data_IF_677238005757
#
_entry.id   IF_677238005757
#
_cell.length_a   1.000
_cell.length_b   1.000
_cell.length_c   1.000
_cell.angle_alpha   90.00
_cell.angle_beta   90.00
_cell.angle_gamma   90.00
#
_symmetry.space_group_name_H-M   'P 1'
#
loop_
_entity.id
_entity.type
_entity.pdbx_description
1 polymer ?
#
# COMPACT_ATOMS: atom_id res chain seq x y z
N UNK A 1 -30.13 25.12 -10.22
CA UNK A 1 -30.07 23.84 -9.91
C UNK A 1 -28.79 23.32 -11.26
N UNK A 2 -27.40 23.71 -10.40
CA UNK A 2 -26.33 23.21 -10.88
C UNK A 2 -24.83 22.45 -9.41
N UNK A 3 -25.28 23.60 -8.38
CA UNK A 3 -24.16 23.15 -7.95
C UNK A 3 -24.76 22.07 -6.36
N UNK A 4 -26.43 21.50 -6.51
CA UNK A 4 -26.41 20.85 -5.31
C UNK A 4 -26.12 19.27 -6.51
N UNK A 5 -26.83 18.97 -7.93
CA UNK A 5 -26.43 17.92 -8.08
C UNK A 5 -24.72 17.87 -8.35
N UNK A 6 -24.09 18.83 -8.09
CA UNK A 6 -22.47 18.60 -8.19
C UNK A 6 -22.03 18.13 -6.58
N UNK A 7 -22.88 18.71 -5.78
CA UNK A 7 -22.45 18.40 -4.22
C UNK A 7 -22.93 16.88 -4.48
N UNK A 8 -24.05 16.40 -4.68
CA UNK A 8 -24.06 15.02 -4.68
C UNK A 8 -23.63 13.97 -5.36
N UNK A 9 -22.51 14.54 -6.26
CA UNK A 9 -21.66 13.89 -6.82
C UNK A 9 -20.04 13.43 -6.31
N UNK A 10 -19.59 14.71 -5.43
CA UNK A 10 -18.22 14.84 -4.67
C UNK A 10 -18.85 14.50 -3.26
N UNK A 11 -18.53 13.35 -3.09
CA UNK A 11 -18.33 13.02 -1.52
C UNK A 11 -18.79 11.53 -1.14
N UNK A 12 -19.37 10.70 -2.24
CA UNK A 12 -19.77 10.02 -2.62
C UNK A 12 -18.67 8.07 -2.46
N UNK A 13 -17.18 9.06 -2.98
CA UNK A 13 -15.99 8.26 -2.94
C UNK A 13 -15.42 7.93 -2.19
N UNK A 14 -14.77 6.88 -2.05
CA UNK A 14 -13.91 6.37 -0.99
C UNK A 14 -12.87 6.81 -1.26
N UNK A 15 -12.08 8.17 -0.42
CA UNK A 15 -10.81 8.74 -1.22
C UNK A 15 -9.71 8.30 -0.65
N UNK A 16 -9.65 6.91 0.12
CA UNK A 16 -8.61 6.39 0.65
C UNK A 16 -7.82 5.80 -0.17
N UNK A 17 -6.36 6.12 -0.11
CA UNK A 17 -5.20 5.67 -1.17
C UNK A 17 -5.17 4.84 -1.33
N UNK A 18 -5.45 4.30 -2.67
CA UNK A 18 -5.60 2.46 -2.94
C UNK A 18 -4.33 1.90 -3.06
N UNK A 19 -2.98 2.53 -3.14
CA UNK A 19 -1.80 3.32 -3.18
C UNK A 19 -0.65 3.36 -2.05
N UNK A 20 0.61 2.56 -1.71
CA UNK A 20 1.19 3.38 -1.14
C UNK A 20 2.52 4.07 -1.76
N UNK A 21 3.64 4.20 -1.02
CA UNK A 21 4.76 4.38 -1.94
C UNK A 21 5.80 3.45 -0.91
N UNK A 22 7.02 2.70 -1.92
CA UNK A 22 7.96 2.22 -1.22
C UNK A 22 8.19 3.63 -0.89
N UNK A 23 9.43 4.07 0.49
CA UNK A 23 10.23 4.52 0.85
C UNK A 23 11.82 4.56 0.89
N UNK A 24 11.79 2.96 1.75
CA UNK A 24 13.10 2.82 1.85
C UNK A 24 13.03 0.76 1.40
N UNK A 25 14.22 0.02 1.17
CA UNK A 25 14.55 -0.93 1.27
C UNK A 25 15.32 -1.40 1.89
N UNK A 26 15.33 -2.44 2.66
CA UNK A 26 16.78 -3.31 3.69
C UNK A 26 16.85 -4.29 3.04
N UNK A 27 17.94 -4.73 3.75
CA UNK A 27 18.09 -6.48 3.59
C UNK A 27 16.92 -7.25 4.48
N UNK A 28 16.10 -6.71 5.32
CA UNK A 28 14.77 -7.49 5.70
C UNK A 28 14.35 -7.11 5.85
N UNK A 29 13.44 -6.10 5.37
CA UNK A 29 12.27 -4.89 5.17
C UNK A 29 12.02 -4.18 4.58
N UNK A 30 10.90 -3.79 4.54
CA UNK A 30 10.79 -2.74 3.13
C UNK A 30 9.73 -1.85 4.09
N UNK A 31 10.10 -0.43 3.66
CA UNK A 31 9.19 0.42 4.30
C UNK A 31 8.32 1.19 3.56
N UNK A 32 7.08 1.40 3.95
CA UNK A 32 6.24 2.23 2.59
C UNK A 32 5.66 3.31 3.69
N UNK A 33 4.74 4.16 2.85
CA UNK A 33 3.99 5.59 3.44
C UNK A 33 2.57 5.63 2.40
N UNK A 34 1.67 6.12 3.05
CA UNK A 34 0.22 6.40 2.10
C UNK A 34 -0.25 5.42 1.71
N UNK A 35 -0.58 3.96 2.50
CA UNK A 35 -1.27 3.22 2.41
C UNK A 35 -1.47 3.21 4.16
N UNK A 36 -3.35 3.24 4.35
CA UNK A 36 -3.84 2.76 5.18
C UNK A 36 -3.30 1.28 5.60
N UNK A 37 -2.90 0.48 6.74
CA UNK A 37 -2.98 -0.56 6.76
C UNK A 37 -3.00 -1.04 8.55
N UNK A 38 -2.93 -2.13 8.30
CA UNK A 38 -3.02 -3.16 10.18
C UNK A 38 -1.98 -4.40 9.83
N UNK A 39 -1.34 -4.23 11.28
CA UNK A 39 -0.43 -5.35 11.58
C UNK A 39 -0.72 -6.42 10.81
N UNK A 40 -0.03 -7.43 10.25
CA UNK A 40 -0.04 -8.78 9.55
C UNK A 40 -1.57 -8.85 8.09
N UNK A 41 -1.77 -7.61 7.56
CA UNK A 41 -1.89 -7.18 6.30
C UNK A 41 -1.48 -7.71 4.84
N UNK A 42 -1.79 -8.38 4.22
CA UNK A 42 -0.27 -8.90 2.72
C UNK A 42 -1.15 -7.66 1.93
N UNK A 43 -0.22 -7.58 1.75
CA UNK A 43 0.63 -6.39 0.58
C UNK A 43 0.87 -6.61 -0.69
N UNK A 44 0.43 -6.29 -1.78
CA UNK A 44 0.68 -6.65 -3.14
C UNK A 44 2.28 -5.38 -3.49
N UNK A 45 2.96 -5.63 -3.83
CA UNK A 45 3.82 -4.63 -4.41
C UNK A 45 4.13 -5.07 -5.89
N UNK A 46 3.80 -3.73 -6.77
CA UNK A 46 3.91 -3.83 -8.05
C UNK A 46 5.06 -2.86 -8.48
N UNK A 47 5.81 -3.25 -9.56
CA UNK A 47 6.54 -2.60 -10.31
C UNK A 47 6.23 -1.36 -11.20
N UNK A 48 6.67 -0.33 -10.93
CA UNK A 48 6.35 0.57 -12.04
C UNK A 48 7.07 0.59 -13.47
N UNK A 49 7.79 -0.29 -13.98
CA UNK A 49 8.85 -0.21 -14.86
C UNK A 49 8.42 -2.27 -15.74
N UNK A 50 7.99 -2.52 -14.71
CA UNK A 50 7.58 -4.18 -15.43
C UNK A 50 6.14 -4.85 -14.74
N UNK A 51 5.03 -4.72 -15.26
CA UNK A 51 4.12 -5.68 -15.03
C UNK A 51 3.76 -6.85 -14.51
N UNK A 52 4.83 -7.61 -14.79
CA UNK A 52 5.14 -9.03 -14.13
C UNK A 52 5.73 -9.24 -12.98
N UNK A 53 6.64 -7.86 -12.77
CA UNK A 53 7.33 -8.09 -11.36
C UNK A 53 5.83 -7.76 -10.78
N UNK A 54 5.93 -8.78 -10.14
CA UNK A 54 5.00 -8.60 -8.55
C UNK A 54 5.13 -9.24 -7.49
N UNK A 55 5.19 -9.20 -6.10
CA UNK A 55 5.25 -9.87 -5.00
C UNK A 55 4.51 -9.67 -3.67
N UNK A 56 4.29 -10.62 -2.66
CA UNK A 56 3.33 -10.15 -1.93
C UNK A 56 4.10 -9.59 -0.62
N UNK A 57 3.86 -9.47 0.40
CA UNK A 57 4.72 -8.79 1.92
C UNK A 57 3.64 -8.74 2.65
N UNK A 58 3.82 -9.26 4.01
CA UNK A 58 3.09 -8.98 5.36
C UNK A 58 3.68 -7.73 6.15
N UNK A 59 2.51 -6.91 6.84
CA UNK A 59 2.57 -5.77 7.61
C UNK A 59 3.24 -6.32 9.03
N UNK A 60 4.40 -6.02 9.04
CA UNK A 60 5.18 -6.68 10.39
C UNK A 60 5.25 -5.19 11.54
N UNK A 61 5.08 -4.47 11.08
CA UNK A 61 5.34 -2.96 12.26
C UNK A 61 4.54 -1.98 11.86
N UNK A 62 4.31 -0.86 12.11
CA UNK A 62 3.23 0.03 12.31
C UNK A 62 3.90 1.01 13.07
N UNK A 63 4.24 2.00 12.25
CA UNK A 63 4.94 3.47 13.34
C UNK A 63 3.75 4.74 12.40
N UNK A 64 4.06 5.85 13.31
CA UNK A 64 2.96 6.95 12.77
C UNK A 64 2.16 7.30 11.43
N UNK A 65 3.59 7.41 10.56
CA UNK A 65 3.82 7.56 8.94
C UNK A 65 4.19 6.35 8.77
N UNK A 66 4.61 5.60 8.74
CA UNK A 66 5.36 4.71 8.01
C UNK A 66 4.93 2.87 8.61
N UNK A 67 4.78 2.33 7.34
CA UNK A 67 4.84 0.74 7.77
C UNK A 67 6.08 -0.10 7.42
N UNK A 68 6.32 -1.33 8.16
CA UNK A 68 7.34 -1.79 7.30
C UNK A 68 6.61 -3.28 7.14
N UNK A 69 6.94 -3.99 6.46
CA UNK A 69 6.69 -4.94 5.17
C UNK A 69 7.84 -6.20 5.28
N UNK A 70 7.29 -6.81 5.99
CA UNK A 70 8.19 -8.38 5.99
C UNK A 70 7.93 -9.31 4.04
N UNK A 71 8.74 -9.29 3.38
CA UNK A 71 8.57 -9.79 2.09
C UNK A 71 8.52 -11.17 2.04
N UNK A 72 7.83 -11.92 1.29
CA UNK A 72 7.77 -13.39 1.64
C UNK A 72 8.77 -13.78 0.79
N UNK A 73 10.27 -14.56 1.13
CA UNK A 73 11.07 -15.22 0.86
C UNK A 73 10.79 -16.44 -0.28
N UNK A 74 10.77 -16.52 -0.99
CA UNK A 74 10.99 -18.08 -1.78
C UNK A 74 11.89 -18.71 -0.62
N UNK A 75 11.46 -19.28 0.42
CA UNK A 75 11.87 -20.44 0.96
C UNK A 75 11.99 -21.57 -0.26
N UNK A 76 13.06 -21.48 -1.12
CA UNK A 76 12.69 -23.07 -1.96
C UNK A 76 14.32 -23.52 -0.90
N UNK A 77 13.04 -24.52 0.23
CA UNK A 77 14.02 -25.60 0.58
C UNK A 77 14.08 -27.18 0.15
#
# INVERSE_FOLDING_TARGET
MNLEKLRSKLGKENLSAVFGEITKISTTSIEIRGLKTGVGDIIKLVSNENENLNTLAMVVEIKEQFSYLSPFSFIEG
#
